data_IF_442444944217
#
_entry.id   IF_442444944217
#
_cell.length_a   1.000
_cell.length_b   1.000
_cell.length_c   1.000
_cell.angle_alpha   90.00
_cell.angle_beta   90.00
_cell.angle_gamma   90.00
#
_symmetry.space_group_name_H-M   'P 1'
#
loop_
_entity.id
_entity.type
_entity.pdbx_description
1 polymer ?
#
# COMPACT_ATOMS: atom_id res chain seq x y z
N UNK A 1 -9.15 -6.79 -8.83
CA UNK A 1 -7.11 -6.98 -9.16
C UNK A 1 -6.77 -7.95 -8.37
N UNK A 2 -5.77 -8.93 -8.59
CA UNK A 2 -4.74 -9.74 -7.25
C UNK A 2 -3.60 -8.85 -6.65
N UNK A 3 -2.58 -9.40 -5.97
CA UNK A 3 -1.70 -8.71 -5.33
C UNK A 3 -0.94 -8.88 -6.64
N UNK A 4 -0.40 -8.73 -6.76
CA UNK A 4 0.34 -9.17 -8.38
C UNK A 4 0.39 -7.67 -9.30
N UNK A 5 -1.38 -7.12 -9.38
CA UNK A 5 -1.58 -5.90 -10.09
C UNK A 5 -1.12 -4.77 -9.32
N UNK A 6 -1.16 -5.13 -8.02
CA UNK A 6 -1.12 -3.84 -6.90
C UNK A 6 0.28 -3.16 -6.86
N UNK A 7 0.74 -4.80 -7.07
CA UNK A 7 2.89 -4.64 -7.16
C UNK A 7 3.44 -3.69 -8.60
N UNK A 8 2.72 -4.59 -9.20
CA UNK A 8 2.93 -3.65 -10.49
C UNK A 8 2.80 -2.71 -10.98
N UNK A 9 1.71 -1.94 -10.63
CA UNK A 9 1.15 -1.14 -10.53
C UNK A 9 2.31 0.59 -9.90
N UNK A 10 2.55 -0.49 -8.79
CA UNK A 10 3.71 0.50 -7.81
C UNK A 10 5.29 0.59 -8.64
N UNK A 11 5.31 -0.47 -9.45
CA UNK A 11 6.88 -0.63 -10.57
C UNK A 11 6.57 0.13 -11.45
N UNK A 12 5.56 -0.09 -12.38
CA UNK A 12 5.10 0.65 -13.34
C UNK A 12 4.76 1.71 -13.57
N UNK A 13 3.09 1.90 -12.90
CA UNK A 13 2.62 3.39 -13.05
C UNK A 13 3.16 4.66 -12.80
N UNK A 14 3.70 4.32 -10.78
CA UNK A 14 3.96 4.85 -9.78
C UNK A 14 5.46 5.16 -10.12
N UNK A 15 6.15 4.23 -10.13
CA UNK A 15 7.93 3.85 -10.22
C UNK A 15 8.35 4.35 -8.59
N UNK A 16 8.31 5.86 -8.69
CA UNK A 16 8.88 6.76 -7.38
C UNK A 16 7.87 6.51 -6.52
N UNK A 17 8.05 6.07 -5.05
CA UNK A 17 7.32 6.26 -3.71
C UNK A 17 7.74 7.14 -2.77
N UNK A 18 7.17 7.38 -1.86
CA UNK A 18 7.67 8.47 -0.51
C UNK A 18 7.70 6.73 0.61
N UNK A 19 9.02 6.10 0.91
CA UNK A 19 9.59 5.39 1.94
C UNK A 19 9.83 6.21 3.18
N UNK A 20 8.79 5.80 3.92
CA UNK A 20 8.77 6.53 5.21
C UNK A 20 9.29 5.32 6.51
N UNK A 21 10.61 5.51 6.95
CA UNK A 21 11.35 4.60 8.17
C UNK A 21 11.24 5.80 9.97
N UNK A 22 11.73 5.07 10.62
CA UNK A 22 12.35 5.88 11.87
C UNK A 22 13.41 5.85 12.04
N UNK A 23 14.17 6.74 12.95
CA UNK A 23 15.36 7.12 13.20
C UNK A 23 15.96 6.60 14.33
N UNK A 24 17.16 6.67 15.05
CA UNK A 24 17.42 5.76 16.48
C UNK A 24 16.86 6.72 17.88
N UNK A 25 16.07 7.62 17.51
CA UNK A 25 14.97 8.02 17.89
C UNK A 25 13.53 7.68 18.20
N UNK A 26 13.53 7.14 17.31
CA UNK A 26 12.16 6.48 16.88
C UNK A 26 11.17 7.81 16.24
N UNK A 27 12.08 8.78 15.51
CA UNK A 27 11.03 9.96 14.94
C UNK A 27 10.86 9.20 13.29
N UNK A 28 10.08 10.07 12.56
CA UNK A 28 9.75 9.64 11.84
C UNK A 28 10.37 10.22 10.73
N UNK A 29 10.97 8.93 9.14
CA UNK A 29 12.00 9.97 8.37
C UNK A 29 11.44 9.42 7.02
N UNK A 30 11.00 10.36 6.08
CA UNK A 30 11.06 10.21 5.02
C UNK A 30 11.96 10.89 4.10
N UNK A 31 11.91 9.44 2.39
CA UNK A 31 12.60 9.68 1.24
C UNK A 31 11.87 9.55 0.26
N UNK A 32 12.00 9.74 -1.35
CA UNK A 32 11.64 9.55 -2.15
C UNK A 32 12.81 8.35 -2.98
N UNK A 33 11.92 7.03 -2.78
CA UNK A 33 13.23 5.41 -3.70
C UNK A 33 11.74 4.77 -5.09
N UNK A 34 13.14 4.80 -5.98
CA UNK A 34 12.32 4.31 -7.30
C UNK A 34 12.23 2.93 -6.94
N UNK A 35 10.68 1.97 -7.09
CA UNK A 35 10.21 0.69 -6.86
C UNK A 35 11.16 0.31 -8.46
N UNK A 36 12.24 -0.41 -8.67
CA UNK A 36 12.93 -0.93 -9.48
C UNK A 36 12.72 -1.71 -10.30
N UNK A 37 12.13 -3.15 -9.20
CA UNK A 37 11.07 -4.30 -10.11
C UNK A 37 10.24 -5.23 -9.08
N UNK A 38 9.28 -5.62 -9.63
CA UNK A 38 8.38 -6.91 -8.96
C UNK A 38 8.25 -7.87 -9.41
N UNK A 39 8.07 -8.89 -7.76
CA UNK A 39 7.50 -10.27 -8.82
C UNK A 39 6.60 -10.77 -7.97
N UNK A 40 6.35 -12.18 -7.21
CA UNK A 40 5.58 -13.03 -6.97
C UNK A 40 6.35 -12.90 -5.27
N UNK A 41 7.46 -12.61 -5.19
CA UNK A 41 7.91 -12.44 -3.84
C UNK A 41 8.15 -11.14 -3.33
N UNK A 42 7.99 -10.06 -3.96
CA UNK A 42 7.31 -8.77 -3.54
C UNK A 42 8.08 -7.29 -4.44
N UNK A 43 8.18 -6.41 -3.64
CA UNK A 43 8.87 -5.20 -4.42
C UNK A 43 10.60 -4.67 -4.27
N UNK A 44 11.50 -4.75 -5.27
CA UNK A 44 12.57 -4.35 -4.86
C UNK A 44 13.48 -3.17 -5.39
N UNK A 45 14.28 -2.22 -4.76
CA UNK A 45 14.66 -1.19 -4.37
C UNK A 45 15.77 -1.32 -4.23
N UNK A 46 16.57 -0.16 -4.34
CA UNK A 46 18.21 -0.38 -4.05
C UNK A 46 18.34 1.03 -3.40
N UNK A 47 19.44 0.74 -2.39
CA UNK A 47 20.04 2.55 -2.01
C UNK A 47 21.52 2.48 -1.65
N UNK A 48 22.16 3.01 -1.62
CA UNK A 48 24.05 3.24 -1.21
C UNK A 48 23.98 3.02 0.12
N UNK A 49 24.97 2.26 0.79
CA UNK A 49 25.50 1.74 1.79
C UNK A 49 26.19 3.41 2.56
N UNK A 50 26.29 4.11 2.16
CA UNK A 50 26.41 5.45 2.83
C UNK A 50 25.18 6.52 3.09
N UNK A 51 24.12 6.13 2.78
CA UNK A 51 22.94 6.59 3.36
C UNK A 51 22.49 6.96 4.72
N UNK A 52 22.07 7.75 5.04
CA UNK A 52 21.01 7.17 6.76
C UNK A 52 20.01 5.90 6.29
N UNK A 53 19.84 6.24 5.22
CA UNK A 53 18.42 5.56 4.80
C UNK A 53 18.68 3.88 4.94
N UNK A 54 20.06 3.24 4.24
CA UNK A 54 20.39 2.34 4.15
C UNK A 54 20.71 2.23 6.05
N UNK A 55 21.22 3.03 6.88
CA UNK A 55 20.97 2.38 8.33
C UNK A 55 20.18 1.92 8.69
N UNK A 56 19.40 2.76 9.17
CA UNK A 56 17.87 2.85 8.94
C UNK A 56 16.89 1.26 8.75
N UNK A 57 17.17 0.96 7.48
CA UNK A 57 16.77 -0.39 6.69
C UNK A 57 17.29 -1.33 7.31
N UNK A 58 18.54 -1.51 7.58
CA UNK A 58 19.27 -2.60 8.48
C UNK A 58 19.14 -2.63 10.24
N UNK A 59 18.44 -1.82 10.19
CA UNK A 59 18.17 -1.83 12.03
C UNK A 59 17.10 -2.21 12.26
N UNK A 60 15.78 -1.30 11.67
CA UNK A 60 14.70 -1.85 11.72
C UNK A 60 13.83 -3.03 10.45
N UNK A 61 14.08 -2.81 9.61
CA UNK A 61 13.83 -4.28 8.82
C UNK A 61 12.32 -4.16 8.80
N UNK A 62 12.21 -2.40 8.85
CA UNK A 62 10.27 -2.46 8.86
C UNK A 62 10.12 -0.86 7.68
N UNK A 63 9.17 -0.67 6.88
CA UNK A 63 9.01 0.44 6.29
C UNK A 63 7.54 0.27 5.99
N UNK A 64 7.45 1.97 5.77
CA UNK A 64 5.71 2.00 4.78
C UNK A 64 6.47 3.04 3.92
N UNK A 65 5.40 2.58 2.67
CA UNK A 65 5.62 3.38 1.47
C UNK A 65 4.60 3.42 0.90
N UNK A 66 4.19 5.03 0.06
CA UNK A 66 3.43 5.54 -0.62
C UNK A 66 3.27 6.02 -1.84
N UNK A 67 2.45 6.02 -2.66
CA UNK A 67 2.96 6.44 -4.03
C UNK A 67 1.26 6.60 -4.67
N UNK A 68 1.31 7.67 -5.93
CA UNK A 68 0.12 8.57 -5.99
C UNK A 68 0.30 8.62 -7.46
N UNK A 69 -0.65 8.13 -8.09
CA UNK A 69 -0.44 8.31 -9.84
C UNK A 69 -2.04 9.14 -10.58
N UNK A 70 -1.87 9.95 -11.14
CA UNK A 70 -2.47 10.74 -11.24
C UNK A 70 -2.47 12.17 -11.72
N UNK A 71 -3.19 13.11 -11.85
CA UNK A 71 -3.14 14.37 -12.42
C UNK A 71 -3.97 15.40 -11.42
N UNK A 72 -5.15 15.06 -10.88
CA UNK A 72 -5.50 15.71 -9.31
C UNK A 72 -6.50 15.02 -8.82
N UNK A 73 -6.71 15.49 -7.79
CA UNK A 73 -7.67 14.41 -6.88
C UNK A 73 -8.53 13.65 -7.18
N UNK A 74 -9.42 13.94 -8.04
CA UNK A 74 -10.36 13.33 -8.33
C UNK A 74 -9.77 11.82 -9.88
N UNK A 75 -9.08 12.23 -10.12
CA UNK A 75 -8.48 11.27 -11.14
C UNK A 75 -6.71 10.62 -10.51
N UNK A 76 -7.08 10.04 -9.35
CA UNK A 76 -6.20 9.81 -8.96
C UNK A 76 -6.00 8.02 -8.46
N UNK A 77 -4.92 7.57 -8.48
CA UNK A 77 -5.02 6.15 -7.72
C UNK A 77 -3.38 6.38 -6.86
N UNK A 78 -4.02 5.87 -5.66
CA UNK A 78 -2.93 5.96 -4.18
C UNK A 78 -2.41 4.42 -3.90
N UNK A 79 -1.74 4.09 -3.84
CA UNK A 79 -1.22 2.69 -3.60
C UNK A 79 -0.41 2.67 -1.70
N UNK A 80 -0.55 2.17 -1.07
CA UNK A 80 0.08 2.25 0.15
C UNK A 80 0.45 0.53 0.63
N UNK A 81 1.58 0.47 1.06
CA UNK A 81 1.94 -0.16 1.55
C UNK A 81 2.85 -0.26 2.83
N UNK A 82 3.32 -1.18 3.71
CA UNK A 82 4.00 -1.21 4.74
C UNK A 82 4.20 -2.77 5.01
N UNK A 83 5.02 -2.92 5.90
CA UNK A 83 5.72 -4.67 5.46
C UNK A 83 7.70 -4.66 6.07
N UNK A 84 7.68 -6.08 6.37
CA UNK A 84 9.27 -6.40 6.10
C UNK A 84 10.14 -6.13 5.04
N UNK A 85 11.42 -5.43 5.33
CA UNK A 85 12.61 -5.51 4.17
C UNK A 85 13.69 -6.52 4.39
N UNK A 86 14.46 -7.05 3.46
CA UNK A 86 15.24 -7.75 3.99
C UNK A 86 16.82 -6.60 2.72
N UNK A 87 17.75 -6.78 2.69
CA UNK A 87 18.95 -6.92 2.31
C UNK A 87 19.24 -7.96 1.34
N UNK A 88 19.19 -7.97 0.06
CA UNK A 88 20.05 -8.58 -1.16
C UNK A 88 21.22 -8.85 -1.26
N UNK A 89 22.21 -7.55 -1.00
CA UNK A 89 23.15 -7.38 -1.60
C UNK A 89 22.92 -6.96 -3.29
N UNK A 90 24.40 -7.25 -3.72
CA UNK A 90 24.66 -6.68 -5.45
C UNK A 90 24.77 -7.57 -6.09
N UNK A 91 23.92 -8.79 -6.10
CA UNK A 91 24.26 -9.42 -7.16
C UNK A 91 22.78 -9.99 -8.16
N UNK A 92 21.72 -8.53 -7.60
CA UNK A 92 20.71 -8.45 -8.04
C UNK A 92 21.00 -7.35 -9.19
N UNK A 93 22.22 -6.18 -9.12
CA UNK A 93 22.59 -4.86 -9.73
C UNK A 93 22.23 -4.86 -11.22
N UNK A 94 23.01 -6.22 -11.64
CA UNK A 94 23.17 -6.26 -13.34
C UNK A 94 21.50 -6.23 -14.08
N UNK A 95 20.63 -6.89 -12.88
CA UNK A 95 19.52 -7.43 -13.72
C UNK A 95 18.39 -6.15 -13.42
N UNK A 96 18.65 -5.38 -12.35
CA UNK A 96 17.59 -4.19 -11.79
C UNK A 96 17.96 -2.97 -12.74
N UNK A 97 19.45 -2.86 -13.50
CA UNK A 97 20.05 -1.85 -14.57
C UNK A 97 19.66 -2.18 -15.70
N UNK A 98 19.27 -3.49 -16.09
CA UNK A 98 18.78 -3.78 -17.52
C UNK A 98 17.76 -3.43 -17.57
N UNK A 99 16.25 -3.55 -16.30
CA UNK A 99 15.27 -2.86 -16.19
C UNK A 99 15.15 -1.46 -16.08
N UNK A 100 16.44 -0.67 -15.62
CA UNK A 100 15.85 0.42 -15.18
C UNK A 100 17.20 1.38 -15.75
N UNK A 101 17.70 1.54 -17.02
CA UNK A 101 18.89 1.90 -17.77
C UNK A 101 19.31 3.34 -17.21
N UNK A 102 18.09 4.21 -16.88
CA UNK A 102 18.32 5.58 -16.35
C UNK A 102 19.79 5.52 -15.09
N UNK A 103 19.58 4.36 -14.51
CA UNK A 103 20.55 4.30 -13.17
C UNK A 103 21.68 3.96 -13.62
N UNK A 104 21.99 3.73 -15.40
CA UNK A 104 23.52 4.44 -15.91
C UNK A 104 24.18 5.61 -15.96
N UNK A 105 22.93 6.61 -16.07
CA UNK A 105 23.28 7.85 -15.91
C UNK A 105 24.03 8.63 -14.59
N UNK A 106 23.67 7.77 -13.28
CA UNK A 106 23.96 8.08 -11.72
C UNK A 106 24.87 7.18 -11.33
N UNK A 107 25.26 6.41 -11.66
CA UNK A 107 26.44 5.13 -11.77
C UNK A 107 26.82 4.64 -12.66
N UNK A 108 27.55 5.08 -13.27
CA UNK A 108 28.26 4.82 -14.72
C UNK A 108 28.97 3.58 -15.01
N UNK A 109 29.90 3.72 -13.51
CA UNK A 109 30.94 2.61 -13.45
C UNK A 109 31.03 1.83 -12.88
N UNK A 110 31.24 0.42 -12.54
CA UNK A 110 31.11 -0.76 -12.02
C UNK A 110 31.56 -0.26 -10.40
N UNK A 111 32.70 0.28 -10.61
CA UNK A 111 33.10 1.01 -9.22
C UNK A 111 32.14 2.10 -8.73
N UNK A 112 31.48 2.62 -9.37
CA UNK A 112 30.34 3.63 -8.48
C UNK A 112 29.36 2.57 -7.92
N UNK A 113 29.07 1.70 -9.17
CA UNK A 113 27.29 1.00 -8.52
C UNK A 113 28.02 0.12 -7.00
N UNK A 114 29.43 -0.48 -7.02
CA UNK A 114 29.87 -1.02 -5.46
C UNK A 114 29.17 -0.73 -4.40
N UNK A 115 28.41 0.67 -4.39
CA UNK A 115 28.39 1.55 -3.09
C UNK A 115 26.99 1.10 -3.26
N UNK A 116 26.35 0.30 -3.77
CA UNK A 116 24.85 0.16 -3.90
C UNK A 116 24.33 -1.26 -2.95
N UNK A 117 23.23 -1.42 -2.93
CA UNK A 117 22.51 -2.44 -2.58
C UNK A 117 21.16 -2.99 -2.70
N UNK A 118 21.11 -3.70 -2.89
CA UNK A 118 19.34 -3.90 -3.12
C UNK A 118 18.45 -4.52 -2.11
N UNK A 119 17.59 -4.18 -1.60
CA UNK A 119 16.59 -4.26 -0.70
C UNK A 119 15.13 -5.11 -1.89
N UNK A 120 14.65 -6.07 -0.97
CA UNK A 120 13.01 -6.55 -1.13
C UNK A 120 12.57 -6.36 -0.20
N UNK A 121 11.07 -5.96 -0.11
CA UNK A 121 10.11 -5.69 0.64
C UNK A 121 9.04 -6.97 0.49
N UNK A 122 9.15 -8.15 1.22
CA UNK A 122 8.91 -9.39 1.16
C UNK A 122 7.98 -9.77 1.73
N UNK A 123 6.92 -9.30 2.91
CA UNK A 123 6.14 -9.37 3.86
C UNK A 123 5.69 -8.16 4.29
N UNK A 124 4.08 -8.09 3.57
CA UNK A 124 3.64 -6.29 3.89
C UNK A 124 2.23 -6.45 3.16
N UNK A 125 1.15 -5.75 4.21
CA UNK A 125 -0.28 -5.60 4.02
C UNK A 125 -0.07 -3.96 3.37
N UNK A 126 -1.30 -4.06 2.02
CA UNK A 126 -1.28 -2.77 1.29
C UNK A 126 -2.68 -2.30 1.00
N UNK A 127 -2.83 -1.07 0.92
CA UNK A 127 -3.97 -0.76 0.52
C UNK A 127 -3.96 -0.07 -0.80
N UNK A 128 -5.14 -0.40 -1.67
CA UNK A 128 -5.42 0.67 -2.79
C UNK A 128 -6.57 1.11 -2.77
N UNK A 129 -6.44 2.40 -3.13
CA UNK A 129 -7.30 3.51 -2.79
C UNK A 129 -7.65 4.23 -4.62
N UNK A 130 -8.38 4.46 -5.33
CA UNK A 130 -8.56 4.93 -6.77
C UNK A 130 -10.22 5.70 -6.57
N UNK A 131 -9.30 6.92 -6.68
CA UNK A 131 -10.75 8.32 -6.40
C UNK A 131 -11.46 8.48 -8.04
N UNK A 132 -10.64 8.20 -8.74
CA UNK A 132 -11.26 8.19 -10.19
C UNK A 132 -12.41 7.43 -10.87
N UNK A 133 -12.87 6.54 -9.88
CA UNK A 133 -13.88 5.45 -9.94
C UNK A 133 -15.14 5.89 -9.08
N UNK A 134 -15.99 5.74 -9.81
CA UNK A 134 -17.72 6.48 -8.94
C UNK A 134 -18.52 4.96 -8.87
N UNK A 135 -19.16 4.57 -7.67
CA UNK A 135 -18.47 4.39 -6.04
C UNK A 135 -16.87 4.37 -6.12
N UNK A 136 -16.12 5.00 -5.35
CA UNK A 136 -14.88 5.24 -4.86
C UNK A 136 -13.97 3.50 -4.79
N UNK A 137 -13.38 2.70 -4.95
CA UNK A 137 -12.95 2.09 -5.18
C UNK A 137 -11.40 1.70 -4.21
N UNK A 138 -11.68 0.89 -3.33
CA UNK A 138 -10.55 0.66 -2.40
C UNK A 138 -10.70 -1.03 -2.60
N UNK A 139 -9.63 -1.20 -2.36
CA UNK A 139 -9.05 -2.93 -1.52
C UNK A 139 -7.41 -3.17 -1.24
N UNK A 140 -7.54 -4.47 -0.06
CA UNK A 140 -6.69 -4.46 0.46
C UNK A 140 -5.78 -5.61 0.03
N UNK A 141 -4.05 -5.89 0.25
CA UNK A 141 -4.11 -7.07 -0.45
C UNK A 141 -2.70 -7.34 0.23
N UNK A 142 -1.98 -8.29 0.02
CA UNK A 142 -0.68 -8.73 1.09
C UNK A 142 0.35 -9.28 0.28
N UNK A 143 1.43 -9.13 0.77
CA UNK A 143 2.56 -9.67 -0.29
C UNK A 143 2.76 -10.76 0.64
N UNK A 144 3.81 -12.34 0.76
CA UNK A 144 4.44 -12.71 1.58
C UNK A 144 4.11 -13.31 2.95
N UNK A 145 2.29 -13.16 3.13
CA UNK A 145 1.49 -13.59 4.04
C UNK A 145 0.11 -14.12 3.59
N UNK A 146 -0.24 -14.44 4.41
CA UNK A 146 -1.77 -15.00 4.45
C UNK A 146 -2.58 -13.51 4.87
N UNK A 147 -3.86 -13.37 4.14
CA UNK A 147 -4.48 -12.50 4.55
C UNK A 147 -4.74 -12.34 5.75
N UNK A 148 -4.54 -11.13 6.46
CA UNK A 148 -5.18 -10.97 7.68
C UNK A 148 -6.48 -10.43 7.86
N UNK A 149 -7.60 -10.35 8.93
CA UNK A 149 -8.05 -9.75 9.14
C UNK A 149 -8.11 -8.22 9.48
N UNK A 150 -7.78 -7.50 8.41
CA UNK A 150 -7.77 -5.73 8.54
C UNK A 150 -9.60 -5.58 9.25
N UNK A 151 -9.55 -4.73 9.91
CA UNK A 151 -10.75 -3.97 10.89
C UNK A 151 -11.37 -3.79 9.76
N UNK A 152 -13.13 -3.97 9.66
CA UNK A 152 -13.57 -3.15 8.42
C UNK A 152 -14.70 -3.17 9.33
N UNK A 153 -15.90 -2.58 8.74
CA UNK A 153 -17.08 -2.16 9.09
C UNK A 153 -17.94 -3.50 8.81
N UNK A 154 -19.05 -4.24 9.79
CA UNK A 154 -19.76 -5.44 9.11
C UNK A 154 -20.64 -4.80 9.81
N UNK A 155 -21.99 -4.89 8.95
CA UNK A 155 -23.43 -5.30 9.73
C UNK A 155 -23.88 -6.45 10.54
N UNK A 156 -24.33 -6.55 11.67
CA UNK A 156 -24.53 -7.79 12.19
C UNK A 156 -26.12 -8.10 12.57
N UNK A 157 -26.51 -9.04 12.74
CA UNK A 157 -28.13 -9.85 13.03
C UNK A 157 -28.80 -8.82 13.76
N UNK A 158 -28.74 -7.82 14.49
CA UNK A 158 -29.37 -6.80 15.04
C UNK A 158 -30.01 -6.18 14.10
N UNK A 159 -29.60 -5.86 12.42
CA UNK A 159 -29.71 -4.94 11.65
C UNK A 159 -31.29 -5.27 11.51
N UNK A 160 -32.34 -3.89 11.31
CA UNK A 160 -33.56 -4.44 11.24
C UNK A 160 -34.33 -4.26 9.78
N UNK A 161 -33.35 -3.51 9.31
CA UNK A 161 -33.42 -2.77 7.61
C UNK A 161 -33.90 -1.61 7.46
N UNK A 162 -33.75 -0.45 8.85
CA UNK A 162 -34.67 0.81 8.72
C UNK A 162 -34.10 1.88 7.47
N UNK A 163 -33.15 1.02 6.88
CA UNK A 163 -31.88 2.20 6.44
C UNK A 163 -31.43 3.15 6.57
N UNK A 164 -31.43 3.94 8.20
CA UNK A 164 -31.07 5.20 8.48
C UNK A 164 -29.22 5.09 7.96
N UNK A 165 -28.61 4.42 8.20
CA UNK A 165 -27.26 3.65 7.77
C UNK A 165 -26.82 4.43 6.16
N UNK A 166 -27.97 3.83 5.64
CA UNK A 166 -27.80 4.50 3.57
C UNK A 166 -27.79 5.66 3.50
N UNK A 167 -28.14 6.27 4.09
CA UNK A 167 -28.74 7.66 3.56
C UNK A 167 -27.16 9.23 4.86
N UNK A 168 -26.23 8.12 5.03
CA UNK A 168 -25.36 9.06 5.39
C UNK A 168 -24.02 8.15 4.85
N UNK A 169 -24.24 6.89 4.38
CA UNK A 169 -23.08 6.37 3.47
C UNK A 169 -22.75 7.36 2.54
N UNK A 170 -21.53 7.58 1.99
CA UNK A 170 -21.13 9.11 1.00
C UNK A 170 -20.86 8.07 0.15
N UNK A 171 -20.41 6.96 -0.32
CA UNK A 171 -20.36 5.77 -1.03
C UNK A 171 -21.62 4.89 -1.94
N UNK A 172 -23.06 5.18 -0.82
CA UNK A 172 -23.98 4.19 -1.21
C UNK A 172 -23.49 2.84 -1.16
N UNK A 173 -22.69 2.37 -0.71
CA UNK A 173 -22.40 1.27 -0.45
C UNK A 173 -22.84 0.10 0.91
N UNK A 174 -24.16 0.10 0.86
CA UNK A 174 -24.69 -0.54 1.66
C UNK A 174 -25.93 -1.19 1.16
N UNK A 175 -25.83 -2.44 0.70
CA UNK A 175 -27.04 -3.06 0.22
C UNK A 175 -28.10 -3.67 1.46
N UNK A 176 -28.88 -3.85 1.06
CA UNK A 176 -30.38 -3.89 1.50
C UNK A 176 -31.20 -4.87 0.94
N UNK A 177 -30.74 -5.67 -0.48
CA UNK A 177 -31.51 -6.51 -0.77
C UNK A 177 -31.75 -8.16 -0.20
N UNK A 178 -30.85 -8.15 1.31
CA UNK A 178 -31.23 -8.92 2.12
C UNK A 178 -31.10 -8.47 3.59
N UNK A 179 -31.46 -9.03 4.77
CA UNK A 179 -31.12 -8.54 6.10
C UNK A 179 -31.19 -9.67 7.03
N UNK A 180 -29.65 -9.38 7.59
CA UNK A 180 -28.63 -7.93 7.49
C UNK A 180 -28.05 -7.70 6.17
N UNK A 181 -28.36 -6.24 6.19
CA UNK A 181 -27.61 -5.77 5.14
C UNK A 181 -26.35 -5.74 5.16
N UNK A 182 -25.44 -6.21 3.78
CA UNK A 182 -24.33 -5.82 3.71
C UNK A 182 -23.50 -4.48 2.78
N UNK A 183 -22.13 -4.59 3.69
CA UNK A 183 -21.65 -3.12 3.34
C UNK A 183 -20.68 -3.72 1.76
N UNK A 184 -20.85 -3.18 0.95
CA UNK A 184 -20.08 -3.70 0.15
C UNK A 184 -18.36 -3.04 0.12
N UNK A 185 -17.37 -3.69 0.71
CA UNK A 185 -16.34 -3.31 1.01
C UNK A 185 -15.37 -2.36 0.39
N UNK A 186 -15.40 -2.92 -0.63
CA UNK A 186 -14.32 -2.63 -2.04
C UNK A 186 -14.62 -1.23 -2.27
N UNK A 187 -15.97 -0.44 -1.56
CA UNK A 187 -16.79 1.30 -2.04
C UNK A 187 -16.60 1.36 -0.11
N UNK A 188 -16.51 0.93 0.50
CA UNK A 188 -16.67 1.57 2.02
C UNK A 188 -15.19 2.45 2.52
N UNK A 189 -15.64 3.94 2.53
CA UNK A 189 -14.02 4.89 3.15
C UNK A 189 -13.80 4.33 4.19
N UNK A 190 -14.29 3.67 5.13
CA UNK A 190 -14.27 3.40 6.97
C UNK A 190 -14.14 4.50 7.54
N UNK A 191 -15.41 5.45 6.86
CA UNK A 191 -15.78 6.66 8.14
C UNK A 191 -16.71 6.58 8.99
N UNK A 192 -16.92 5.29 9.41
CA UNK A 192 -17.66 5.15 10.58
C UNK A 192 -19.04 5.74 10.63
N UNK A 193 -19.47 6.49 9.68
CA UNK A 193 -20.84 7.21 10.04
C UNK A 193 -22.10 6.26 10.13
N UNK A 194 -21.78 5.05 9.36
CA UNK A 194 -23.37 4.09 9.75
C UNK A 194 -23.33 3.48 11.19
N UNK A 195 -22.28 3.19 11.38
CA UNK A 195 -21.98 2.72 13.25
C UNK A 195 -22.35 3.52 13.61
N UNK A 196 -22.48 5.08 13.71
CA UNK A 196 -22.81 6.34 14.53
C UNK A 196 -23.86 6.10 14.79
N UNK A 197 -24.51 6.30 13.07
CA UNK A 197 -26.19 6.96 13.55
C UNK A 197 -26.93 5.19 13.77
N UNK A 198 -26.46 4.26 13.64
CA UNK A 198 -27.27 2.92 13.88
C UNK A 198 -27.84 2.82 15.26
N UNK A 199 -29.21 2.70 15.27
CA UNK A 199 -29.64 3.00 16.46
C UNK A 199 -30.03 2.10 17.08
N UNK A 200 -29.91 0.34 16.31
CA UNK A 200 -29.73 -1.07 17.14
C UNK A 200 -28.45 -1.56 17.28
N UNK A 201 -27.31 -0.51 17.09
CA UNK A 201 -26.43 -0.96 17.08
C UNK A 201 -25.41 -1.99 16.77
N UNK A 202 -26.19 -1.88 15.17
CA UNK A 202 -26.11 -3.42 14.28
C UNK A 202 -24.63 -3.37 13.52
N UNK A 203 -23.96 -1.86 13.60
CA UNK A 203 -22.87 -1.93 12.59
C UNK A 203 -21.22 -1.84 13.61
N UNK A 204 -20.90 -2.34 13.44
CA UNK A 204 -19.46 -3.29 14.65
C UNK A 204 -17.94 -3.14 13.52
N UNK A 205 -17.07 -2.03 13.95
CA UNK A 205 -15.53 -2.65 13.54
C UNK A 205 -14.56 -3.73 14.14
N UNK A 206 -14.58 -4.41 13.09
CA UNK A 206 -13.83 -6.26 13.63
C UNK A 206 -13.22 -6.78 12.29
#
# INVERSE_FOLDING_TARGET
MNTEDYIKFLEKEIHTTIIATVDEKGLPVTCAIDIMYSDEKGLYFLTAKGKGFYHRLIKEKFIALTGIKGEDTMHCVAVSVRGKVEELGGELLPFLFSKNPYMAEIYPTEKSREALTVFRLYEASGEWFDLSKKPIERDTFYIGKEESYEKKYFITDKCVGCKVCQGVCPQNCIDFTSIPAEIHQKNCLHCGNCMEVCPNKAVVWR
#
